data_IF_321202959995
#
_entry.id   IF_321202959995
#
_cell.length_a   1.000
_cell.length_b   1.000
_cell.length_c   1.000
_cell.angle_alpha   90.00
_cell.angle_beta   90.00
_cell.angle_gamma   90.00
#
_symmetry.space_group_name_H-M   'P 1'
#
loop_
_entity.id
_entity.type
_entity.pdbx_description
1 polymer ?
#
# COMPACT_ATOMS: atom_id res chain seq x y z
N UNK A 1 -28.64 21.75 -3.98
CA UNK A 1 -28.66 21.62 -3.06
C UNK A 1 -26.77 20.74 -2.46
N UNK A 2 -26.80 21.14 -1.15
CA UNK A 2 -25.53 20.90 -0.87
C UNK A 2 -25.24 19.20 -0.29
N UNK A 3 -25.54 18.29 -0.80
CA UNK A 3 -24.93 16.96 -0.51
C UNK A 3 -24.74 16.35 0.53
N UNK A 4 -23.81 17.54 1.42
CA UNK A 4 -23.68 17.39 3.07
C UNK A 4 -24.26 18.04 3.57
N UNK A 5 -24.77 19.00 3.25
CA UNK A 5 -26.33 19.40 4.13
C UNK A 5 -27.39 18.11 3.98
N UNK A 6 -27.64 17.83 3.16
CA UNK A 6 -28.52 16.73 2.79
C UNK A 6 -27.80 15.83 3.64
N UNK A 7 -27.10 15.25 3.52
CA UNK A 7 -26.53 14.00 4.43
C UNK A 7 -26.45 14.21 5.86
N UNK A 8 -26.32 15.53 6.57
CA UNK A 8 -26.49 15.94 8.06
C UNK A 8 -27.81 15.99 8.17
N UNK A 9 -28.59 16.41 7.56
CA UNK A 9 -30.04 16.58 7.88
C UNK A 9 -30.97 15.12 8.04
N UNK A 10 -30.03 14.03 7.24
CA UNK A 10 -30.73 12.91 7.60
C UNK A 10 -29.44 11.59 8.50
N UNK A 11 -28.93 13.05 9.22
CA UNK A 11 -28.21 12.18 10.37
C UNK A 11 -27.10 10.87 10.18
N UNK A 12 -26.48 10.85 8.98
CA UNK A 12 -26.46 9.64 7.90
C UNK A 12 -24.59 9.87 8.71
N UNK A 13 -24.11 8.73 8.93
CA UNK A 13 -22.79 8.44 9.07
C UNK A 13 -21.92 7.83 7.37
N UNK A 14 -21.07 8.41 7.00
CA UNK A 14 -20.42 8.28 5.91
C UNK A 14 -19.31 6.78 6.29
N UNK A 15 -19.55 5.62 5.70
CA UNK A 15 -18.55 4.15 5.83
C UNK A 15 -17.50 4.66 4.03
N UNK A 16 -17.10 5.17 4.40
CA UNK A 16 -15.87 5.32 3.34
C UNK A 16 -15.46 3.90 2.08
N UNK A 17 -15.42 4.36 1.29
CA UNK A 17 -15.13 3.24 0.14
C UNK A 17 -13.46 3.62 0.16
N UNK A 18 -12.23 2.16 0.09
CA UNK A 18 -11.12 2.44 -0.35
C UNK A 18 -10.33 3.58 -1.28
N UNK A 19 -11.30 3.90 -2.40
CA UNK A 19 -11.19 5.22 -3.26
C UNK A 19 -11.70 6.71 -3.16
N UNK A 20 -12.49 6.64 -1.94
CA UNK A 20 -12.48 7.69 -1.44
C UNK A 20 -11.81 8.91 -1.76
N UNK A 21 -10.52 8.85 -0.97
CA UNK A 21 -9.40 9.66 -1.10
C UNK A 21 -8.99 10.31 -2.24
N UNK A 22 -8.97 9.07 -3.37
CA UNK A 22 -8.71 9.31 -4.56
C UNK A 22 -9.80 9.97 -5.84
N UNK A 23 -10.86 10.09 -4.71
CA UNK A 23 -12.43 10.76 -5.78
C UNK A 23 -12.31 12.55 -5.00
N UNK A 24 -12.24 11.88 -3.77
CA UNK A 24 -12.58 13.39 -3.13
C UNK A 24 -11.63 14.39 -2.73
N UNK A 25 -10.48 13.78 -2.78
CA UNK A 25 -9.13 14.81 -2.19
C UNK A 25 -8.76 14.68 -0.94
N UNK A 26 -7.55 14.42 -0.47
CA UNK A 26 -7.15 14.31 1.20
C UNK A 26 -7.45 15.83 1.44
N UNK A 27 -7.27 16.82 1.48
CA UNK A 27 -7.39 17.99 1.55
C UNK A 27 -8.51 18.41 1.58
N UNK A 28 -9.59 18.21 0.54
CA UNK A 28 -10.87 18.12 1.40
C UNK A 28 -11.79 17.83 2.23
N UNK A 29 -11.39 16.31 1.97
CA UNK A 29 -11.68 15.48 3.45
C UNK A 29 -11.14 16.14 4.62
N UNK A 30 -10.24 16.51 5.21
CA UNK A 30 -9.54 17.11 5.90
C UNK A 30 -10.28 18.29 6.38
N UNK A 31 -10.60 19.56 5.74
CA UNK A 31 -10.70 20.62 5.94
C UNK A 31 -11.93 21.14 5.55
N UNK A 32 -13.18 20.47 4.75
CA UNK A 32 -13.89 21.11 3.37
C UNK A 32 -15.46 19.75 4.12
N UNK A 33 -15.02 18.64 4.74
CA UNK A 33 -15.93 17.38 4.55
C UNK A 33 -16.67 17.13 5.71
N UNK A 34 -17.73 18.06 6.59
CA UNK A 34 -18.38 17.60 7.66
C UNK A 34 -18.92 16.63 7.90
N UNK A 35 -19.55 15.95 7.39
CA UNK A 35 -20.28 15.06 7.54
C UNK A 35 -19.77 13.93 8.45
N UNK A 36 -20.08 12.99 9.07
CA UNK A 36 -19.71 12.59 10.39
C UNK A 36 -18.63 10.87 9.52
N UNK A 37 -18.14 10.57 9.48
CA UNK A 37 -17.47 9.73 8.64
C UNK A 37 -16.58 8.21 10.03
N UNK A 38 -17.36 7.05 9.32
CA UNK A 38 -16.77 5.81 10.17
C UNK A 38 -14.84 6.06 9.75
N UNK A 39 -14.27 5.65 10.93
CA UNK A 39 -13.04 5.34 11.27
C UNK A 39 -12.04 6.85 11.56
N UNK A 40 -10.74 6.58 11.75
CA UNK A 40 -9.92 7.85 12.12
C UNK A 40 -9.48 8.26 10.59
N UNK A 41 -10.19 9.69 10.49
CA UNK A 41 -9.97 10.92 9.53
C UNK A 41 -8.57 11.10 9.25
N UNK A 42 -7.85 11.04 10.65
CA UNK A 42 -6.79 11.87 9.81
C UNK A 42 -5.21 10.62 9.37
N UNK A 43 -5.74 9.42 10.17
CA UNK A 43 -4.74 8.83 9.13
C UNK A 43 -4.45 8.29 8.00
N UNK A 44 -5.91 8.99 6.94
CA UNK A 44 -5.95 8.72 5.84
C UNK A 44 -4.48 9.70 5.45
N UNK A 45 -4.13 10.78 5.69
CA UNK A 45 -2.50 11.18 5.36
C UNK A 45 -1.37 10.56 5.50
N UNK A 46 -1.40 9.59 6.45
CA UNK A 46 -0.45 8.82 6.83
C UNK A 46 -0.54 7.83 5.41
N UNK A 47 -1.74 7.32 5.66
CA UNK A 47 -1.92 5.75 4.74
C UNK A 47 -1.37 6.73 3.00
N UNK A 48 -1.46 7.90 2.86
CA UNK A 48 -1.34 8.43 1.33
C UNK A 48 -0.18 8.61 0.96
N UNK A 49 0.78 9.47 2.21
CA UNK A 49 2.26 9.58 2.16
C UNK A 49 2.85 8.68 2.37
N UNK A 50 4.09 8.31 1.63
CA UNK A 50 4.84 7.00 1.63
C UNK A 50 5.57 7.31 2.75
N UNK A 51 6.20 8.67 3.23
CA UNK A 51 7.18 8.42 4.48
C UNK A 51 6.18 8.63 5.66
N UNK A 52 4.95 9.35 5.95
CA UNK A 52 4.41 9.01 6.88
C UNK A 52 3.53 7.40 7.29
N UNK A 53 3.52 7.05 6.30
CA UNK A 53 3.02 5.72 6.02
C UNK A 53 4.27 4.48 6.32
N UNK A 54 5.46 5.05 6.20
CA UNK A 54 6.63 3.97 6.39
C UNK A 54 7.19 4.35 7.95
N UNK A 55 6.86 5.40 7.91
CA UNK A 55 7.09 6.08 9.92
C UNK A 55 6.28 5.02 10.75
N UNK A 56 4.62 5.03 10.44
CA UNK A 56 3.51 4.40 11.00
C UNK A 56 4.08 2.88 10.79
N UNK A 57 4.18 2.34 10.19
CA UNK A 57 5.20 1.14 10.34
C UNK A 57 5.93 0.72 10.83
N UNK A 58 7.11 1.83 10.89
CA UNK A 58 8.49 1.39 11.80
C UNK A 58 8.01 1.53 13.30
N UNK A 59 7.12 2.45 13.74
CA UNK A 59 6.74 2.70 15.11
C UNK A 59 6.29 1.57 15.26
N UNK A 60 4.87 0.85 14.52
CA UNK A 60 4.42 -0.25 14.50
C UNK A 60 4.94 -1.54 14.87
N UNK A 61 6.77 -1.29 14.74
CA UNK A 61 7.65 -2.73 14.61
C UNK A 61 7.22 -3.70 13.38
N UNK A 62 6.43 -3.21 12.81
CA UNK A 62 6.07 -4.15 11.02
C UNK A 62 7.37 -3.81 10.20
N UNK A 63 7.94 -5.38 9.45
CA UNK A 63 9.09 -4.90 8.68
C UNK A 63 8.87 -5.12 7.70
N UNK A 64 9.33 -3.79 6.96
CA UNK A 64 8.56 -3.32 5.87
C UNK A 64 10.20 -3.58 4.62
N UNK A 65 9.39 -2.97 3.77
CA UNK A 65 11.19 -3.58 2.57
C UNK A 65 12.39 -2.44 2.57
N UNK A 66 13.35 -2.96 2.36
CA UNK A 66 14.68 -1.46 2.25
C UNK A 66 14.14 -0.57 1.16
N UNK A 67 14.72 0.73 2.11
CA UNK A 67 14.50 1.69 0.62
C UNK A 67 16.24 1.96 0.05
N UNK A 68 16.54 2.11 -1.48
CA UNK A 68 17.87 2.04 -1.44
C UNK A 68 17.34 3.58 -1.93
N UNK A 69 18.62 4.41 -1.94
CA UNK A 69 18.87 6.07 -2.40
C UNK A 69 19.25 5.76 -3.56
N UNK A 70 19.67 5.14 -4.11
CA UNK A 70 20.87 5.66 -5.33
C UNK A 70 20.94 4.04 -6.03
N UNK A 71 20.53 4.16 -7.63
CA UNK A 71 20.18 2.66 -8.56
C UNK A 71 21.80 2.19 -8.17
N UNK A 72 22.86 2.82 -8.35
CA UNK A 72 24.16 2.16 -8.08
C UNK A 72 23.87 1.33 -6.82
N UNK A 73 23.20 1.60 -5.41
CA UNK A 73 23.58 0.54 -4.45
C UNK A 73 22.28 -0.62 -4.54
N UNK A 74 21.81 -0.88 -6.07
CA UNK A 74 21.36 -2.05 -6.18
C UNK A 74 21.76 -3.66 -6.00
N UNK A 75 21.80 -4.48 -4.77
CA UNK A 75 22.92 -5.31 -4.94
C UNK A 75 21.39 -6.82 -4.42
N UNK A 76 20.01 -6.21 -5.14
CA UNK A 76 19.12 -7.52 -5.14
C UNK A 76 17.81 -6.80 -5.78
N UNK A 77 17.05 -8.06 -6.06
CA UNK A 77 15.77 -7.25 -6.94
C UNK A 77 15.36 -6.58 -6.09
N UNK A 78 14.86 -5.07 -6.64
CA UNK A 78 14.12 -4.16 -6.24
C UNK A 78 13.18 -3.88 -7.39
N UNK A 79 12.19 -3.21 -6.17
CA UNK A 79 10.40 -2.56 -7.39
C UNK A 79 11.20 -1.57 -7.05
N UNK A 80 10.76 -0.50 -8.49
CA UNK A 80 10.84 0.85 -8.73
C UNK A 80 9.77 1.44 -9.07
N UNK A 81 8.90 2.08 -8.03
CA UNK A 81 8.21 2.96 -8.43
C UNK A 81 7.91 4.19 -8.58
N UNK A 82 7.25 4.92 -9.62
CA UNK A 82 7.24 6.70 -10.13
C UNK A 82 6.50 7.51 -9.48
N UNK A 83 6.24 8.33 -9.17
CA UNK A 83 5.08 9.54 -8.55
C UNK A 83 4.15 9.00 -9.66
N UNK A 84 2.80 9.09 -9.15
CA UNK A 84 1.78 8.80 -9.77
C UNK A 84 1.44 7.48 -10.64
N UNK A 85 2.13 6.32 -10.08
CA UNK A 85 2.11 5.03 -10.71
C UNK A 85 1.01 4.25 -10.28
N UNK A 86 0.15 4.06 -11.50
CA UNK A 86 -1.20 3.52 -11.22
C UNK A 86 -1.52 2.81 -12.77
N UNK A 87 -2.05 1.32 -12.55
CA UNK A 87 -2.30 0.14 -13.04
C UNK A 87 -1.85 0.13 -14.11
N UNK A 88 -0.49 -0.74 -13.80
CA UNK A 88 1.13 -1.26 -14.03
C UNK A 88 1.36 -0.41 -14.87
N UNK A 89 1.28 1.00 -14.49
CA UNK A 89 2.47 1.62 -15.52
C UNK A 89 3.00 2.56 -14.61
N UNK A 90 4.37 3.31 -14.28
CA UNK A 90 5.49 3.40 -13.78
C UNK A 90 5.40 2.70 -12.63
N UNK A 91 5.99 1.54 -12.51
CA UNK A 91 6.62 0.58 -11.61
C UNK A 91 7.48 -0.64 -12.58
N UNK A 92 8.77 -0.68 -12.34
CA UNK A 92 9.22 -2.15 -12.92
C UNK A 92 9.76 -2.73 -11.62
N UNK A 93 10.54 -3.89 -11.75
CA UNK A 93 11.32 -4.21 -11.30
C UNK A 93 12.98 -4.74 -11.90
N UNK A 94 13.77 -4.68 -11.13
CA UNK A 94 14.82 -4.95 -11.21
C UNK A 94 16.18 -5.45 -10.35
N UNK A 95 17.27 -6.19 -10.63
CA UNK A 95 18.08 -6.76 -10.34
C UNK A 95 19.59 -6.55 -10.16
N UNK A 96 19.72 -5.26 -10.98
CA UNK A 96 20.99 -4.48 -11.19
C UNK A 96 21.01 -3.25 -11.60
N UNK A 97 21.92 -2.54 -11.33
CA UNK A 97 22.31 -0.77 -12.02
C UNK A 97 21.79 -1.03 -13.59
N UNK A 98 22.67 -1.88 -14.27
CA UNK A 98 22.70 -2.46 -15.49
C UNK A 98 21.26 -2.29 -15.73
N UNK A 99 20.12 -3.27 -15.45
CA UNK A 99 18.92 -3.62 -15.48
C UNK A 99 17.96 -2.49 -15.06
N UNK A 100 18.00 -1.69 -14.12
CA UNK A 100 17.83 -0.61 -13.88
C UNK A 100 17.90 0.52 -14.88
N UNK A 101 18.84 1.00 -15.51
CA UNK A 101 19.31 1.67 -16.74
C UNK A 101 18.47 1.52 -17.74
N UNK A 102 18.43 -0.11 -18.26
CA UNK A 102 17.93 -0.54 -19.82
C UNK A 102 16.61 0.06 -19.80
N UNK A 103 15.55 -0.32 -18.21
CA UNK A 103 13.84 0.13 -18.01
C UNK A 103 14.20 1.47 -18.50
N UNK A 104 14.85 1.97 -17.56
CA UNK A 104 14.75 3.49 -17.52
C UNK A 104 14.88 4.05 -19.33
N UNK A 105 15.97 3.56 -19.81
CA UNK A 105 15.85 3.81 -20.92
C UNK A 105 14.60 3.63 -21.96
N UNK A 106 13.98 2.61 -21.93
CA UNK A 106 13.05 2.01 -22.49
C UNK A 106 11.87 2.60 -22.23
N UNK A 107 11.23 3.27 -21.12
CA UNK A 107 10.11 3.89 -20.59
C UNK A 107 10.34 5.54 -21.17
N UNK A 108 11.43 5.57 -20.65
CA UNK A 108 11.50 7.62 -21.25
C UNK A 108 11.68 7.46 -23.00
N UNK A 109 12.44 6.56 -23.84
CA UNK A 109 11.81 6.17 -25.07
C UNK A 109 10.10 6.19 -25.95
N UNK A 110 9.62 5.66 -24.69
CA UNK A 110 8.25 4.94 -24.98
C UNK A 110 7.37 6.45 -24.45
N UNK A 111 7.94 7.37 -23.58
CA UNK A 111 7.44 8.36 -23.50
C UNK A 111 6.43 8.09 -22.22
N UNK A 112 6.87 7.26 -21.12
CA UNK A 112 5.69 6.72 -20.36
C UNK A 112 6.51 7.56 -18.88
N UNK A 113 7.74 8.24 -18.51
CA UNK A 113 8.47 8.81 -17.67
C UNK A 113 8.97 9.77 -18.29
N UNK A 114 9.14 10.85 -17.25
CA UNK A 114 10.33 12.03 -17.76
C UNK A 114 11.89 11.80 -16.60
N UNK A 115 12.23 12.91 -16.92
CA UNK A 115 13.50 13.33 -15.92
C UNK A 115 13.04 13.71 -14.64
N UNK A 116 12.38 13.91 -14.78
CA UNK A 116 11.87 14.67 -12.76
C UNK A 116 10.86 13.70 -12.20
N UNK A 117 10.28 12.43 -12.87
CA UNK A 117 10.29 11.18 -12.57
C UNK A 117 11.21 10.20 -11.88
N UNK A 118 12.29 10.18 -12.66
CA UNK A 118 13.47 9.59 -12.03
C UNK A 118 13.51 9.90 -10.80
N UNK A 119 14.02 11.25 -10.64
CA UNK A 119 14.14 11.66 -9.40
C UNK A 119 13.78 11.78 -8.18
N UNK A 120 12.33 11.49 -8.26
CA UNK A 120 11.62 10.93 -7.75
C UNK A 120 10.70 9.72 -7.08
N UNK A 121 11.53 8.62 -8.19
CA UNK A 121 11.26 7.67 -8.11
C UNK A 121 12.30 6.73 -6.80
N UNK A 122 10.47 5.95 -6.35
CA UNK A 122 11.24 5.16 -4.86
C UNK A 122 11.74 3.80 -5.55
N UNK A 123 12.87 3.80 -4.51
CA UNK A 123 13.17 1.96 -5.08
C UNK A 123 13.29 1.61 -3.63
N UNK A 124 12.64 0.12 -3.93
CA UNK A 124 12.60 -0.88 -2.32
C UNK A 124 12.76 -2.02 -2.92
N UNK A 125 12.92 -2.60 -1.34
CA UNK A 125 13.80 -4.50 -2.15
C UNK A 125 12.00 -5.02 -2.50
N UNK A 126 12.21 -5.46 -3.67
CA UNK A 126 11.40 -6.77 -4.33
C UNK A 126 10.67 -8.33 -3.02
N UNK A 127 10.15 -8.08 -2.34
CA UNK A 127 9.91 -8.75 -1.40
C UNK A 127 9.01 -10.27 -2.12
N UNK A 128 9.96 -10.97 -2.39
CA UNK A 128 8.75 -12.16 -2.87
C UNK A 128 8.17 -13.65 -1.79
N UNK A 129 7.27 -13.81 -2.29
CA UNK A 129 6.37 -14.77 -1.94
C UNK A 129 4.83 -14.87 -1.80
N UNK A 130 4.13 -15.17 -0.93
CA UNK A 130 3.02 -15.11 -0.80
C UNK A 130 2.04 -13.72 0.12
N UNK A 131 1.25 -13.47 -0.77
CA UNK A 131 0.80 -11.60 -0.11
C UNK A 131 -0.33 -11.90 0.58
N UNK A 132 -0.63 -11.62 1.69
CA UNK A 132 -1.81 -11.37 2.41
C UNK A 132 -2.35 -10.17 2.60
N UNK A 133 -3.96 -9.86 1.63
CA UNK A 133 -4.26 -8.40 2.64
C UNK A 133 -5.22 -9.09 4.23
N UNK A 134 -4.55 -8.79 5.31
CA UNK A 134 -5.07 -8.62 6.64
C UNK A 134 -6.23 -7.83 7.07
N UNK A 135 -7.29 -7.78 7.47
CA UNK A 135 -8.01 -7.39 7.88
C UNK A 135 -8.49 -6.90 9.04
N UNK A 136 -8.06 -5.70 9.69
CA UNK A 136 -8.25 -5.88 11.51
C UNK A 136 -9.38 -4.20 11.42
N UNK A 137 -10.10 -4.49 12.67
CA UNK A 137 -10.95 -3.38 13.52
C UNK A 137 -10.63 -3.17 14.44
N UNK A 138 -10.21 -2.30 14.52
CA UNK A 138 -9.97 -1.50 16.36
C UNK A 138 -11.06 -0.86 16.89
N UNK A 139 -12.26 -1.43 17.74
CA UNK A 139 -12.57 -1.17 18.57
C UNK A 139 -12.38 0.10 20.32
N UNK A 140 -12.63 1.33 19.60
CA UNK A 140 -12.42 2.53 20.58
C UNK A 140 -13.68 2.53 21.84
N UNK A 141 -14.65 1.69 21.74
CA UNK A 141 -15.55 0.84 22.71
C UNK A 141 -15.00 -0.16 23.76
N UNK A 142 -14.61 -0.90 23.30
CA UNK A 142 -14.26 -2.08 23.65
C UNK A 142 -12.29 -2.22 24.49
N UNK A 143 -11.67 -1.39 23.34
CA UNK A 143 -10.36 -1.28 23.37
C UNK A 143 -9.77 -2.84 22.94
N UNK A 144 -10.37 -2.95 21.96
CA UNK A 144 -10.06 -4.39 21.10
C UNK A 144 -9.52 -4.28 19.72
N UNK A 145 -8.59 -4.77 19.00
CA UNK A 145 -8.07 -5.32 17.89
C UNK A 145 -9.04 -6.39 17.71
N UNK A 146 -10.02 -6.71 16.35
CA UNK A 146 -10.67 -7.57 16.12
C UNK A 146 -9.77 -8.47 14.45
N UNK A 147 -9.16 -9.13 14.52
CA UNK A 147 -9.10 -9.38 12.92
C UNK A 147 -10.07 -10.28 12.46
N UNK A 148 -10.60 -9.42 11.23
CA UNK A 148 -12.10 -9.49 10.27
C UNK A 148 -11.82 -10.49 9.15
N UNK A 149 -10.53 -10.57 9.16
CA UNK A 149 -10.14 -11.99 8.09
C UNK A 149 -9.21 -11.81 6.93
N UNK A 150 -8.87 -12.70 6.04
CA UNK A 150 -7.45 -12.86 5.45
C UNK A 150 -8.07 -12.54 3.91
N UNK A 151 -7.34 -11.94 2.57
CA UNK A 151 -7.61 -12.03 1.51
C UNK A 151 -6.50 -11.88 0.84
N UNK A 152 -5.89 -13.05 -0.34
CA UNK A 152 -5.05 -12.49 -1.18
C UNK A 152 -5.96 -11.90 -2.28
N UNK A 153 -5.18 -10.81 -2.91
CA UNK A 153 -5.47 -9.93 -3.77
C UNK A 153 -4.63 -10.08 -5.09
N UNK A 154 -4.96 -9.92 -6.37
CA UNK A 154 -4.47 -10.06 -7.51
C UNK A 154 -4.82 -8.73 -8.68
N UNK A 155 -4.14 -7.98 -8.57
CA UNK A 155 -4.46 -6.61 -9.32
C UNK A 155 -3.45 -6.35 -10.47
N UNK A 156 -1.69 -7.74 -10.17
CA UNK A 156 -1.26 -8.07 -11.38
C UNK A 156 -0.84 -8.91 -11.92
N UNK A 157 -0.15 -8.92 -13.00
CA UNK A 157 0.81 -10.25 -13.42
C UNK A 157 1.38 -10.70 -12.38
N UNK A 158 2.15 -9.99 -11.48
CA UNK A 158 3.05 -10.18 -10.72
C UNK A 158 2.56 -11.19 -9.75
N UNK A 159 1.27 -10.63 -9.28
CA UNK A 159 0.18 -11.40 -8.06
C UNK A 159 0.45 -12.97 -8.97
N UNK A 160 0.57 -13.35 -9.71
CA UNK A 160 0.71 -14.84 -10.53
C UNK A 160 1.70 -15.63 -10.06
N UNK A 161 2.80 -15.16 -9.48
CA UNK A 161 3.78 -15.50 -9.13
C UNK A 161 4.00 -16.25 -7.72
N UNK A 162 2.72 -15.64 -7.24
CA UNK A 162 2.87 -16.28 -5.49
C UNK A 162 2.33 -18.11 -5.63
N UNK A 163 1.90 -18.63 -6.66
CA UNK A 163 1.62 -20.01 -6.83
C UNK A 163 3.12 -20.44 -7.25
N UNK A 164 4.41 -20.09 -6.71
CA UNK A 164 5.64 -20.51 -7.75
C UNK A 164 6.40 -20.53 -6.07
N UNK A 165 7.31 -21.70 -6.08
CA UNK A 165 8.03 -21.20 -4.78
C UNK A 165 8.89 -20.10 -4.56
N UNK A 166 9.28 -19.56 -3.55
CA UNK A 166 9.16 -18.14 -3.56
C UNK A 166 11.37 -18.39 -4.29
N UNK A 167 11.71 -18.75 -3.82
CA UNK A 167 13.23 -19.11 -4.63
C UNK A 167 12.94 -19.15 -5.99
N UNK A 168 11.63 -18.99 -6.48
CA UNK A 168 12.30 -19.48 -8.24
C UNK A 168 11.26 -18.30 -8.91
N UNK A 169 10.73 -17.19 -7.86
CA UNK A 169 10.24 -16.11 -8.47
C UNK A 169 10.94 -15.50 -8.44
N UNK A 170 11.82 -15.44 -8.21
CA UNK A 170 13.44 -13.97 -8.54
C UNK A 170 14.18 -14.62 -9.98
N UNK A 171 13.85 -15.55 -10.42
CA UNK A 171 14.52 -16.19 -11.87
C UNK A 171 13.32 -16.28 -12.82
N UNK A 172 12.54 -14.89 -12.85
CA UNK A 172 11.12 -14.76 -13.69
C UNK A 172 11.19 -13.46 -14.05
N UNK A 173 12.04 -13.11 -14.76
CA UNK A 173 11.87 -11.38 -15.65
C UNK A 173 10.69 -11.57 -16.04
N UNK A 174 10.12 -10.89 -15.28
CA UNK A 174 8.54 -10.44 -15.36
C UNK A 174 8.29 -8.55 -15.35
N UNK A 175 7.71 -8.01 -16.51
CA UNK A 175 7.39 -6.38 -16.59
C UNK A 175 6.07 -6.38 -16.02
N UNK A 176 5.67 -5.76 -14.24
CA UNK A 176 4.25 -5.46 -14.02
C UNK A 176 2.95 -4.58 -15.16
N UNK A 177 2.13 -5.79 -14.81
CA UNK A 177 1.20 -5.41 -15.95
C UNK A 177 -0.15 -5.52 -14.89
N UNK A 178 -1.03 -4.28 -15.46
CA UNK A 178 -1.57 -4.71 -14.39
C UNK A 178 -3.25 -5.63 -14.69
N UNK A 179 -3.91 -5.84 -14.17
CA UNK A 179 -4.75 -6.91 -14.38
C UNK A 179 -5.49 -7.38 -13.37
N UNK A 180 -6.78 -7.02 -13.11
CA UNK A 180 -7.92 -6.93 -12.35
C UNK A 180 -8.14 -7.98 -12.23
N UNK A 181 -8.10 -9.23 -11.22
CA UNK A 181 -8.69 -10.35 -10.32
C UNK A 181 -9.54 -10.44 -9.45
N UNK A 182 -9.77 -9.31 -8.75
CA UNK A 182 -10.33 -9.20 -7.06
C UNK A 182 -9.52 -10.03 -5.94
N UNK A 183 -10.27 -9.95 -5.22
CA UNK A 183 -9.54 -10.57 -3.83
C UNK A 183 -10.45 -12.06 -3.76
N UNK A 184 -9.13 -12.73 -3.01
CA UNK A 184 -10.06 -14.29 -2.78
C UNK A 184 -9.86 -14.86 -1.39
N UNK A 185 -10.71 -15.01 -0.48
CA UNK A 185 -10.72 -15.32 0.54
C UNK A 185 -9.67 -16.31 1.22
N UNK A 186 -8.23 -16.13 2.13
CA UNK A 186 -7.42 -17.17 2.13
C UNK A 186 -7.32 -17.39 3.64
N UNK A 187 -6.97 -18.90 3.91
CA UNK A 187 -6.76 -19.02 5.15
C UNK A 187 -5.17 -19.27 5.21
N UNK A 188 -4.59 -18.47 6.77
CA UNK A 188 -3.10 -18.89 6.87
C UNK A 188 -2.70 -19.79 7.94
N UNK A 189 -1.33 -20.34 8.10
CA UNK A 189 -1.37 -20.95 8.80
C UNK A 189 -1.31 -20.90 10.13
N UNK A 190 -2.20 -21.72 11.22
CA UNK A 190 -1.83 -21.22 12.84
C UNK A 190 -1.32 -20.61 13.40
N UNK A 191 0.33 -21.47 12.94
CA UNK A 191 1.53 -21.16 13.48
C UNK A 191 1.68 -19.34 13.24
N UNK A 192 1.48 -18.64 12.31
CA UNK A 192 1.67 -17.07 11.90
C UNK A 192 0.52 -16.59 12.71
N UNK A 193 -0.62 -17.21 13.01
CA UNK A 193 -1.87 -16.17 13.50
C UNK A 193 -1.12 -15.06 14.90
N UNK A 194 -0.82 -15.72 15.58
CA UNK A 194 0.14 -14.96 16.91
C UNK A 194 0.54 -13.47 16.17
N UNK A 195 1.61 -13.96 15.42
CA UNK A 195 2.41 -12.74 14.91
C UNK A 195 1.16 -11.99 13.97
N UNK A 196 0.34 -12.41 13.68
CA UNK A 196 -0.53 -11.76 12.73
C UNK A 196 -1.28 -10.54 13.90
N UNK A 197 -2.11 -11.51 15.19
CA UNK A 197 -2.42 -10.82 16.12
C UNK A 197 -1.72 -9.32 16.61
N UNK A 198 -0.12 -9.52 17.11
CA UNK A 198 0.81 -8.48 17.39
C UNK A 198 0.93 -7.69 16.52
N UNK A 199 1.01 -7.80 14.92
CA UNK A 199 0.97 -6.96 13.65
C UNK A 199 -0.47 -6.02 14.40
N UNK A 200 -1.19 -6.69 14.30
CA UNK A 200 -3.02 -5.37 14.47
C UNK A 200 -2.79 -4.80 15.94
N UNK A 201 -2.37 -5.17 16.84
CA UNK A 201 -2.27 -4.59 18.52
C UNK A 201 -1.07 -3.34 17.87
N UNK A 202 0.32 -3.42 17.62
CA UNK A 202 1.08 -2.93 17.20
C UNK A 202 0.50 -1.78 16.55
N UNK A 203 -0.29 -1.76 15.26
CA UNK A 203 -0.86 -0.85 14.26
C UNK A 203 -1.45 0.01 15.31
N UNK A 204 -2.02 -0.57 16.01
CA UNK A 204 -3.34 0.25 17.16
C UNK A 204 -2.32 0.90 17.33
N UNK A 205 -1.36 0.17 18.59
CA UNK A 205 -0.83 1.81 19.36
C UNK A 205 0.29 2.54 18.91
N UNK A 206 1.12 2.47 17.36
CA UNK A 206 1.79 3.33 16.74
C UNK A 206 0.29 4.19 16.16
N UNK A 207 -0.45 4.32 16.04
CA UNK A 207 -1.55 5.11 15.40
C UNK A 207 -2.14 6.20 16.62
N UNK A 208 -2.43 5.05 17.70
CA UNK A 208 -2.63 6.45 19.17
C UNK A 208 -1.38 7.13 19.36
N UNK A 209 -0.49 6.73 19.19
CA UNK A 209 1.24 7.92 19.46
C UNK A 209 1.24 8.66 18.59
N UNK A 210 0.83 8.22 17.37
CA UNK A 210 1.18 9.12 15.75
C UNK A 210 0.53 10.28 15.17
N UNK A 211 -0.81 9.58 15.48
CA UNK A 211 -2.19 10.64 14.82
C UNK A 211 -3.04 10.16 15.66
N UNK A 212 -2.89 11.49 16.92
CA UNK A 212 -3.71 11.60 18.13
C UNK A 212 -5.46 11.91 17.32
N UNK A 213 -6.39 11.41 18.10
CA UNK A 213 -7.83 11.34 17.81
C UNK A 213 -8.11 13.25 17.19
#
# INVERSE_FOLDING_TARGET
EDIQEKLRSMNSIIVPHGSFVAYAGLDHIENDFYVPMFGNRDILRWESERELERKLLTEAEIRIPMKFKDPEDIDRPVMVKFPGARGGRGYFVASSTEEFNEKIDSMMERGWITEDDIKDAHIEEYVSGTNFCIHYFYSIMNDEVELMGMDSRFESNIDGLVRIPARDQLEINLDPSYVITGNHPVAMRESLLPQVFDMGDNMVEAAEKLVPP
#
